data_IF_674147989975
#
_entry.id   IF_674147989975
#
_cell.length_a   1.000
_cell.length_b   1.000
_cell.length_c   1.000
_cell.angle_alpha   90.00
_cell.angle_beta   90.00
_cell.angle_gamma   90.00
#
_symmetry.space_group_name_H-M   'P 1'
#
loop_
_entity.id
_entity.type
_entity.pdbx_description
1 polymer ?
#
# COMPACT_ATOMS: atom_id res chain seq x y z
N UNK A 1 47.86 -52.54 16.33
CA UNK A 1 47.88 -53.21 15.04
C UNK A 1 45.87 -53.66 15.26
N UNK A 2 44.96 -52.98 14.18
CA UNK A 2 43.79 -53.32 13.68
C UNK A 2 44.19 -53.06 12.21
N UNK A 3 44.21 -53.91 10.72
CA UNK A 3 44.06 -54.09 9.61
C UNK A 3 43.10 -54.26 9.45
N UNK A 4 41.84 -53.54 8.44
CA UNK A 4 41.45 -53.83 7.14
C UNK A 4 40.23 -54.35 6.73
N UNK A 5 39.54 -53.62 5.98
CA UNK A 5 38.27 -54.76 5.15
C UNK A 5 36.83 -53.93 5.82
N UNK A 6 36.66 -53.69 4.34
CA UNK A 6 36.22 -53.30 2.83
C UNK A 6 35.67 -52.47 2.63
N UNK A 7 36.05 -51.14 1.77
CA UNK A 7 35.56 -51.18 0.47
C UNK A 7 33.88 -50.80 0.25
N UNK A 8 33.94 -49.68 -0.22
CA UNK A 8 32.31 -49.04 -1.11
C UNK A 8 33.14 -48.06 -1.57
N UNK A 9 33.51 -47.93 -3.14
CA UNK A 9 33.99 -47.28 -3.87
C UNK A 9 32.85 -47.21 -4.81
N UNK A 10 32.38 -45.98 -4.74
CA UNK A 10 31.16 -45.75 -6.06
C UNK A 10 31.99 -44.06 -5.98
N UNK A 11 32.61 -44.02 -7.20
CA UNK A 11 33.07 -42.77 -7.61
C UNK A 11 31.95 -41.86 -8.22
N UNK A 12 31.69 -40.93 -8.14
CA UNK A 12 30.95 -40.06 -8.90
C UNK A 12 31.61 -38.75 -8.95
N UNK A 13 32.50 -38.37 -9.40
CA UNK A 13 33.37 -37.19 -9.41
C UNK A 13 32.53 -36.63 -10.22
N UNK A 14 31.47 -35.58 -9.75
CA UNK A 14 31.41 -34.36 -10.47
C UNK A 14 31.04 -33.27 -9.62
N UNK A 15 32.32 -32.30 -9.58
CA UNK A 15 32.46 -31.09 -9.79
C UNK A 15 31.13 -29.90 -9.37
N UNK A 16 31.18 -29.60 -7.85
CA UNK A 16 29.69 -28.87 -7.65
C UNK A 16 31.66 -27.19 -7.14
N UNK A 17 32.04 -27.09 -8.24
CA UNK A 17 32.88 -25.55 -8.65
C UNK A 17 31.40 -24.74 -9.17
N UNK A 18 31.08 -23.47 -8.06
CA UNK A 18 30.39 -22.37 -8.49
C UNK A 18 29.11 -22.37 -8.78
N UNK A 19 28.41 -22.10 -7.05
CA UNK A 19 27.00 -21.70 -7.27
C UNK A 19 27.26 -20.45 -6.29
N UNK A 20 28.17 -19.32 -7.00
CA UNK A 20 27.84 -18.20 -6.60
C UNK A 20 26.43 -17.47 -6.86
N UNK A 21 25.76 -17.47 -6.22
CA UNK A 21 24.63 -15.62 -6.57
C UNK A 21 23.36 -16.42 -7.27
N UNK A 22 22.36 -16.37 -6.55
CA UNK A 22 20.92 -15.31 -7.03
C UNK A 22 20.07 -16.09 -6.00
N UNK A 23 19.65 -15.44 -4.65
CA UNK A 23 18.28 -15.31 -3.86
C UNK A 23 18.42 -14.52 -2.73
N UNK A 24 19.25 -13.62 -2.23
CA UNK A 24 19.38 -12.84 -0.89
C UNK A 24 18.33 -11.56 -1.27
N UNK A 25 16.82 -11.72 -0.87
CA UNK A 25 16.34 -11.13 -1.48
C UNK A 25 16.02 -10.25 -0.25
N UNK A 26 16.83 -9.68 0.22
CA UNK A 26 16.21 -8.29 1.65
C UNK A 26 17.12 -7.22 0.47
N UNK A 27 16.09 -6.64 -0.06
CA UNK A 27 15.90 -4.84 0.06
C UNK A 27 15.91 -4.19 1.43
N UNK A 28 17.28 -3.78 1.37
CA UNK A 28 17.55 -3.06 2.51
C UNK A 28 17.77 -1.51 1.64
N UNK A 29 17.10 -1.02 1.07
CA UNK A 29 17.67 0.48 0.58
C UNK A 29 17.89 1.59 1.81
N UNK A 30 19.19 1.40 1.85
CA UNK A 30 19.60 2.27 2.81
C UNK A 30 19.64 3.80 2.03
N UNK A 31 19.23 4.00 1.37
CA UNK A 31 19.47 4.95 0.41
C UNK A 31 18.83 6.31 1.43
N UNK A 32 19.71 7.00 2.41
CA UNK A 32 20.07 8.52 2.81
C UNK A 32 19.75 9.50 1.55
N UNK A 33 18.74 10.27 1.15
CA UNK A 33 18.85 11.83 0.95
C UNK A 33 17.79 12.42 1.21
N UNK A 34 18.14 13.13 1.99
CA UNK A 34 17.65 14.93 2.46
C UNK A 34 16.64 15.49 1.90
N UNK A 35 15.59 15.73 2.06
CA UNK A 35 14.82 16.89 2.40
C UNK A 35 14.67 17.47 0.76
N UNK A 36 13.11 17.38 -0.11
CA UNK A 36 13.06 18.98 -0.56
C UNK A 36 11.24 18.65 -1.00
N UNK A 37 11.08 20.06 -0.63
CA UNK A 37 9.34 20.54 -0.49
C UNK A 37 8.77 19.70 -2.04
N UNK A 38 7.97 18.95 -2.15
CA UNK A 38 6.92 18.72 -3.09
C UNK A 38 5.35 18.02 -3.03
N UNK A 39 4.58 19.09 -2.66
CA UNK A 39 3.06 18.61 -2.92
C UNK A 39 2.93 17.38 -3.48
N UNK A 40 2.42 15.93 -2.61
CA UNK A 40 2.27 15.10 -3.23
C UNK A 40 0.82 14.72 -2.96
N UNK A 41 -0.07 15.82 -3.52
CA UNK A 41 -1.34 15.13 -3.73
C UNK A 41 -1.96 14.31 -5.24
N UNK A 42 -0.64 14.17 -5.99
CA UNK A 42 -1.26 13.40 -7.12
C UNK A 42 -0.33 12.32 -6.94
N UNK A 43 -0.66 10.76 -6.77
CA UNK A 43 -0.82 9.84 -7.67
C UNK A 43 -0.91 8.64 -6.93
N UNK A 44 -1.70 7.84 -7.30
CA UNK A 44 -2.53 6.73 -6.83
C UNK A 44 -1.13 5.63 -6.67
N UNK A 45 -1.19 5.01 -5.70
CA UNK A 45 -0.66 4.49 -4.93
C UNK A 45 -1.70 3.03 -4.23
N UNK A 46 -1.78 2.01 -4.92
CA UNK A 46 -2.67 0.85 -4.39
C UNK A 46 -1.42 0.03 -3.84
N UNK A 47 -0.37 0.88 -2.93
CA UNK A 47 0.40 -0.76 -2.48
C UNK A 47 0.68 -0.03 -0.91
N UNK A 48 1.13 -1.24 -0.37
CA UNK A 48 1.38 -1.42 1.03
C UNK A 48 2.61 -0.58 2.01
N UNK A 49 2.20 0.26 2.29
CA UNK A 49 3.24 0.86 2.73
C UNK A 49 2.86 1.44 3.83
N UNK A 50 3.07 1.00 5.58
CA UNK A 50 3.15 1.70 6.79
C UNK A 50 3.78 3.05 7.05
N UNK A 51 3.94 4.13 6.52
CA UNK A 51 4.64 5.30 6.99
C UNK A 51 3.33 6.04 7.72
N UNK A 52 3.52 5.94 9.06
CA UNK A 52 3.17 7.34 10.21
C UNK A 52 1.60 7.61 9.86
N UNK A 53 1.17 6.99 8.91
CA UNK A 53 -0.37 8.22 8.70
C UNK A 53 -1.00 8.85 9.96
N UNK A 54 -1.08 9.59 10.23
CA UNK A 54 -1.57 11.31 11.08
C UNK A 54 -2.63 10.77 11.17
N UNK A 55 -3.40 10.14 12.28
CA UNK A 55 -4.74 10.32 13.08
C UNK A 55 -5.86 10.42 11.98
N UNK A 56 -5.56 12.21 11.39
CA UNK A 56 -6.68 12.77 10.31
C UNK A 56 -6.08 11.98 9.12
N UNK A 57 -5.56 11.62 8.54
CA UNK A 57 -5.39 10.36 7.27
C UNK A 57 -5.96 9.29 7.27
N UNK A 58 -6.33 8.62 8.42
CA UNK A 58 -6.67 7.17 9.04
C UNK A 58 -8.27 7.68 8.98
N UNK A 59 -8.74 8.54 9.67
CA UNK A 59 -10.18 9.44 9.73
C UNK A 59 -10.71 9.65 7.96
N UNK A 60 -9.76 10.23 7.72
CA UNK A 60 -10.21 10.92 6.55
C UNK A 60 -10.27 9.44 5.69
N UNK A 61 -9.71 8.73 5.38
CA UNK A 61 -10.15 7.26 4.92
C UNK A 61 -11.39 6.77 5.22
N UNK A 62 -11.56 6.61 6.35
CA UNK A 62 -12.58 5.53 6.54
C UNK A 62 -14.00 6.70 6.61
N UNK A 63 -13.61 7.81 6.01
CA UNK A 63 -14.97 8.42 5.91
C UNK A 63 -15.11 8.74 4.45
N UNK A 64 -13.95 8.55 3.82
CA UNK A 64 -14.14 8.49 2.67
C UNK A 64 -14.81 7.09 2.19
N UNK A 65 -14.04 5.85 2.72
CA UNK A 65 -15.03 4.69 2.25
C UNK A 65 -16.22 4.47 2.80
N UNK A 66 -16.45 5.07 4.01
CA UNK A 66 -17.99 5.00 4.29
C UNK A 66 -18.83 5.93 3.39
N UNK A 67 -18.63 6.96 2.73
CA UNK A 67 -19.21 7.83 2.23
C UNK A 67 -19.59 7.63 0.32
N UNK A 68 -18.56 6.46 0.06
CA UNK A 68 -18.32 5.34 -1.19
C UNK A 68 -19.05 4.36 -0.86
N UNK A 69 -19.30 4.00 0.28
CA UNK A 69 -20.51 2.40 0.39
C UNK A 69 -21.66 3.53 0.79
N UNK A 70 -21.92 4.31 0.87
CA UNK A 70 -23.77 4.81 1.10
C UNK A 70 -23.96 5.35 -0.36
N UNK A 71 -22.85 5.81 -0.74
CA UNK A 71 -23.09 6.54 -2.53
C UNK A 71 -23.75 5.43 -3.28
N UNK A 72 -22.76 4.42 -3.12
CA UNK A 72 -23.31 2.63 -4.03
C UNK A 72 -24.40 2.30 -3.72
N UNK A 73 -24.55 2.37 -1.94
CA UNK A 73 -26.72 2.05 -1.67
C UNK A 73 -27.10 3.21 -1.81
N UNK A 74 -26.72 3.91 -2.79
CA UNK A 74 -27.64 5.07 -3.06
C UNK A 74 -28.72 5.98 -2.28
N UNK A 75 -27.83 5.64 -0.61
CA UNK A 75 -28.00 6.48 -0.01
C UNK A 75 -27.27 8.01 0.21
N UNK A 76 -27.48 9.01 -0.76
CA UNK A 76 -27.16 10.05 -0.90
C UNK A 76 -27.14 11.43 -0.20
N UNK A 77 -27.78 11.20 0.96
CA UNK A 77 -27.73 12.30 2.25
C UNK A 77 -26.41 11.94 3.31
N UNK A 78 -26.79 10.10 3.57
CA UNK A 78 -25.53 9.56 4.37
C UNK A 78 -24.07 9.74 3.47
N UNK A 79 -24.42 9.73 2.49
CA UNK A 79 -23.04 9.79 1.39
C UNK A 79 -22.16 10.96 1.55
N UNK A 80 -23.18 11.96 1.45
CA UNK A 80 -22.84 13.71 1.68
C UNK A 80 -22.37 13.35 3.25
N UNK A 81 -22.78 13.69 4.12
CA UNK A 81 -22.10 13.75 5.37
C UNK A 81 -20.85 13.01 5.62
N UNK A 82 -20.71 11.72 5.20
CA UNK A 82 -19.23 11.02 4.95
C UNK A 82 -17.97 11.54 4.96
N UNK A 83 -18.74 12.48 3.38
CA UNK A 83 -17.60 12.99 2.16
C UNK A 83 -17.61 14.29 3.05
N UNK A 84 -18.31 15.14 3.80
CA UNK A 84 -18.34 15.86 4.60
C UNK A 84 -17.42 16.13 5.44
N UNK A 85 -17.43 14.98 6.37
CA UNK A 85 -16.56 15.27 7.26
C UNK A 85 -14.83 14.71 6.80
N UNK A 86 -14.77 13.91 5.44
CA UNK A 86 -13.82 13.62 5.09
C UNK A 86 -13.19 14.67 4.54
N UNK A 87 -14.07 15.94 4.01
CA UNK A 87 -13.43 17.05 3.54
C UNK A 87 -12.86 18.13 4.70
N UNK A 88 -13.52 18.05 5.87
CA UNK A 88 -13.56 18.85 6.86
C UNK A 88 -11.84 18.21 7.78
N UNK A 89 -11.28 17.49 7.81
CA UNK A 89 -9.93 17.04 8.17
C UNK A 89 -9.03 16.71 7.12
N UNK A 90 -9.67 17.11 5.98
CA UNK A 90 -8.15 17.47 5.10
C UNK A 90 -9.02 18.68 3.97
N UNK A 91 -9.29 20.02 4.34
CA UNK A 91 -9.26 21.26 3.54
C UNK A 91 -8.61 20.97 2.45
N UNK A 92 -9.07 21.26 1.62
CA UNK A 92 -8.89 21.12 -0.19
C UNK A 92 -8.60 19.86 -0.56
N UNK A 93 -8.93 18.85 -0.04
CA UNK A 93 -8.63 17.39 -1.10
C UNK A 93 -9.77 17.49 -2.23
N UNK A 94 -8.94 17.34 -3.21
CA UNK A 94 -9.58 17.58 -4.09
C UNK A 94 -10.89 16.23 -4.72
N UNK A 95 -10.36 14.69 -3.81
CA UNK A 95 -11.53 13.68 -3.99
C UNK A 95 -12.68 13.88 -3.32
N UNK A 96 -12.27 14.26 -2.44
CA UNK A 96 -13.37 14.75 -1.21
C UNK A 96 -14.65 15.46 -1.63
N UNK A 97 -13.56 16.88 -2.01
CA UNK A 97 -14.77 18.21 -2.98
C UNK A 97 -16.02 17.09 -4.50
N UNK A 98 -14.53 16.33 -4.91
CA UNK A 98 -15.08 15.86 -6.17
C UNK A 98 -16.25 14.58 -5.83
N UNK A 99 -16.30 13.96 -4.57
CA UNK A 99 -17.37 13.01 -4.39
C UNK A 99 -18.82 13.92 -3.81
N UNK A 100 -18.46 14.93 -2.91
CA UNK A 100 -19.33 16.09 -2.84
C UNK A 100 -20.57 16.31 -3.81
N UNK A 101 -19.43 16.84 -4.79
CA UNK A 101 -20.40 17.59 -6.30
C UNK A 101 -20.84 16.66 -6.33
N UNK A 102 -20.39 14.79 -7.02
CA UNK A 102 -21.37 14.22 -7.60
C UNK A 102 -21.98 13.50 -6.91
N UNK A 103 -22.38 13.30 -5.46
CA UNK A 103 -23.27 13.32 -4.30
C UNK A 103 -24.32 13.99 -4.78
N UNK A 104 -24.33 15.56 -4.94
CA UNK A 104 -25.07 16.41 -4.67
C UNK A 104 -26.08 16.53 -5.91
N UNK A 105 -25.20 16.38 -6.83
CA UNK A 105 -26.19 15.60 -8.39
C UNK A 105 -26.90 15.08 -8.46
N UNK A 106 -26.53 13.52 -7.51
CA UNK A 106 -27.20 12.29 -7.65
C UNK A 106 -28.71 12.62 -6.54
N UNK A 107 -28.62 13.74 -5.66
CA UNK A 107 -29.25 13.69 -4.42
C UNK A 107 -30.67 14.43 -5.09
N UNK A 108 -30.28 15.72 -6.30
CA UNK A 108 -30.59 16.86 -6.38
C UNK A 108 -31.33 16.07 -7.50
N UNK A 109 -31.27 15.40 -8.58
CA UNK A 109 -31.66 14.57 -9.62
C UNK A 109 -32.68 13.78 -9.64
N UNK A 110 -33.13 13.32 -8.01
CA UNK A 110 -33.88 12.20 -7.57
C UNK A 110 -35.25 12.86 -7.29
#
# INVERSE_FOLDING_TARGET
>A
MKKILIFALVSCSFLVSDLSRAAQFRNESSVQNKVSDVNKDQIVDKTKGTANKSPNTIKYNTFMKAGYAAYNKKDYKTALTNFKSALSLRPNNVYAVKAIQNTQKRLAGK
#
